data_IF_038307598993
#
_entry.id   IF_038307598993
#
_cell.length_a   1.000
_cell.length_b   1.000
_cell.length_c   1.000
_cell.angle_alpha   90.00
_cell.angle_beta   90.00
_cell.angle_gamma   90.00
#
_symmetry.space_group_name_H-M   'P 1'
#
loop_
_entity.id
_entity.type
_entity.pdbx_description
1 polymer ?
#
# COMPACT_ATOMS: atom_id res chain seq x y z
N UNK A 1 -20.27 -1.44 -15.42
CA UNK A 1 -19.93 -2.01 -16.71
C UNK A 1 -20.93 -3.43 -16.99
N UNK A 2 -21.84 -3.42 -17.52
CA UNK A 2 -22.86 -3.98 -18.26
C UNK A 2 -21.74 -4.76 -18.69
N UNK A 3 -22.52 -6.49 -19.03
CA UNK A 3 -21.88 -7.68 -19.73
C UNK A 3 -22.85 -7.40 -20.82
N UNK A 4 -22.02 -7.31 -22.30
CA UNK A 4 -22.12 -7.32 -23.59
C UNK A 4 -22.22 -8.37 -24.18
N UNK A 5 -22.90 -9.36 -24.38
CA UNK A 5 -22.40 -10.37 -24.12
C UNK A 5 -21.79 -11.28 -22.97
N UNK A 6 -21.27 -12.56 -23.10
CA UNK A 6 -20.71 -13.43 -21.94
C UNK A 6 -19.75 -12.84 -21.68
N UNK A 7 -18.88 -11.86 -22.01
CA UNK A 7 -17.40 -10.94 -21.87
C UNK A 7 -17.64 -9.42 -21.11
N UNK A 8 -16.63 -9.27 -20.61
CA UNK A 8 -16.35 -7.89 -20.14
C UNK A 8 -15.87 -6.95 -21.23
N UNK A 9 -15.94 -5.67 -21.62
CA UNK A 9 -15.43 -5.37 -22.59
C UNK A 9 -13.63 -5.62 -22.94
N UNK A 10 -12.89 -5.30 -21.59
CA UNK A 10 -11.88 -5.86 -21.96
C UNK A 10 -11.18 -7.28 -22.20
N UNK A 11 -11.95 -8.28 -22.09
CA UNK A 11 -11.67 -9.72 -22.35
C UNK A 11 -12.40 -9.81 -23.88
N UNK A 12 -13.67 -8.95 -24.01
CA UNK A 12 -13.95 -9.32 -25.32
C UNK A 12 -12.59 -8.31 -26.51
N UNK A 13 -12.42 -7.35 -26.14
CA UNK A 13 -11.33 -6.59 -26.55
C UNK A 13 -9.93 -7.63 -26.74
N UNK A 14 -8.99 -8.34 -25.85
CA UNK A 14 -8.20 -9.12 -25.62
C UNK A 14 -8.74 -10.48 -26.40
N UNK A 15 -9.76 -10.86 -26.57
CA UNK A 15 -10.19 -12.36 -27.82
C UNK A 15 -10.44 -12.20 -29.06
N UNK A 16 -10.37 -10.72 -30.08
CA UNK A 16 -10.25 -10.11 -30.96
C UNK A 16 -8.92 -9.54 -30.98
N UNK A 17 -8.16 -10.15 -29.98
CA UNK A 17 -6.59 -9.50 -30.38
C UNK A 17 -6.14 -7.99 -30.56
N UNK A 18 -7.20 -7.28 -30.39
CA UNK A 18 -6.97 -5.63 -30.10
C UNK A 18 -6.49 -5.10 -28.56
N UNK A 19 -5.17 -5.46 -29.11
CA UNK A 19 -4.64 -4.84 -27.85
C UNK A 19 -4.10 -3.57 -27.71
N UNK A 20 -4.35 -2.43 -28.37
CA UNK A 20 -4.80 -0.91 -28.36
C UNK A 20 -5.88 -0.95 -27.39
N UNK A 21 -7.08 -1.18 -27.73
CA UNK A 21 -8.07 -1.22 -26.85
C UNK A 21 -8.26 -2.09 -25.48
N UNK A 22 -7.35 -2.54 -25.22
CA UNK A 22 -7.01 -3.71 -24.14
C UNK A 22 -6.31 -2.55 -23.02
N UNK A 23 -5.38 -2.36 -24.11
CA UNK A 23 -4.51 -1.20 -23.01
C UNK A 23 -5.10 -0.07 -22.75
N UNK A 24 -6.03 1.27 -23.60
CA UNK A 24 -6.59 2.12 -23.41
C UNK A 24 -7.53 1.61 -21.69
N UNK A 25 -8.42 0.63 -22.15
CA UNK A 25 -9.33 0.30 -21.16
C UNK A 25 -8.47 0.19 -20.14
N UNK A 26 -7.17 -0.65 -20.01
CA UNK A 26 -5.99 -0.75 -18.58
C UNK A 26 -5.85 0.45 -18.02
N UNK A 27 -5.58 1.12 -19.10
CA UNK A 27 -4.72 3.00 -18.43
C UNK A 27 -6.22 3.41 -17.89
N UNK A 28 -7.37 3.47 -18.39
CA UNK A 28 -9.02 3.97 -17.40
C UNK A 28 -9.17 3.31 -16.36
N UNK A 29 -8.89 2.16 -16.17
CA UNK A 29 -9.19 1.15 -15.02
C UNK A 29 -8.19 1.96 -13.83
N UNK A 30 -6.69 1.61 -14.46
CA UNK A 30 -5.72 2.36 -13.29
C UNK A 30 -5.72 3.84 -12.99
N UNK A 31 -6.52 4.49 -14.13
CA UNK A 31 -6.66 5.95 -13.79
C UNK A 31 -8.08 6.09 -12.99
N UNK A 32 -9.03 5.19 -12.63
CA UNK A 32 -10.13 5.17 -12.32
C UNK A 32 -9.95 5.11 -10.79
N UNK A 33 -8.95 4.05 -10.38
CA UNK A 33 -8.37 3.37 -9.34
C UNK A 33 -7.93 4.68 -8.21
N UNK A 34 -6.75 5.11 -8.94
CA UNK A 34 -5.93 6.38 -8.42
C UNK A 34 -6.87 7.34 -7.97
N UNK A 35 -7.93 7.58 -8.64
CA UNK A 35 -8.97 8.79 -8.40
C UNK A 35 -9.59 8.91 -7.22
N UNK A 36 -10.05 7.67 -6.74
CA UNK A 36 -11.19 7.04 -6.02
C UNK A 36 -10.66 8.24 -4.43
N UNK A 37 -11.48 9.06 -4.11
CA UNK A 37 -11.69 9.64 -2.63
C UNK A 37 -12.16 8.70 -1.35
N UNK A 38 -12.05 9.61 -0.45
CA UNK A 38 -12.58 9.18 0.55
C UNK A 38 -14.16 9.24 0.64
N UNK A 39 -14.84 9.93 0.00
CA UNK A 39 -16.26 9.56 -0.08
C UNK A 39 -16.47 8.66 -1.15
N UNK A 40 -16.10 8.19 -2.10
CA UNK A 40 -16.11 7.33 -2.76
C UNK A 40 -16.16 5.73 -2.30
N UNK A 41 -15.14 5.72 -1.30
CA UNK A 41 -14.61 4.52 -0.27
C UNK A 41 -16.00 4.10 0.04
N UNK A 42 -16.71 5.64 0.57
CA UNK A 42 -17.73 5.19 1.74
C UNK A 42 -19.67 5.00 0.73
N UNK A 43 -19.13 4.31 -1.08
CA UNK A 43 -20.21 4.07 -1.58
C UNK A 43 -20.30 2.45 -1.41
N UNK A 44 -21.49 1.88 -1.24
CA UNK A 44 -21.63 0.51 -0.85
C UNK A 44 -21.33 -0.39 -2.38
N UNK A 45 -21.25 0.31 -3.88
CA UNK A 45 -21.57 0.30 -5.16
C UNK A 45 -19.92 0.29 -5.21
N UNK A 46 -18.96 0.97 -4.85
CA UNK A 46 -17.23 1.19 -4.92
C UNK A 46 -16.80 -0.09 -4.85
N UNK A 47 -16.83 -1.01 -3.48
CA UNK A 47 -16.63 -2.66 -3.50
C UNK A 47 -16.67 -3.20 -4.21
N UNK A 48 -17.97 -3.05 -4.52
CA UNK A 48 -18.55 -4.23 -5.67
C UNK A 48 -17.75 -4.10 -7.41
N UNK A 49 -17.46 -2.76 -7.58
CA UNK A 49 -16.93 -2.32 -8.93
C UNK A 49 -15.05 -2.27 -8.42
N UNK A 50 -14.69 -2.27 -7.54
CA UNK A 50 -13.03 -2.50 -7.80
C UNK A 50 -12.87 -4.12 -7.57
N UNK A 51 -13.71 -4.79 -7.06
CA UNK A 51 -14.03 -6.32 -7.18
C UNK A 51 -14.06 -7.05 -8.90
N UNK A 52 -14.95 -5.90 -9.65
CA UNK A 52 -14.97 -6.16 -10.95
C UNK A 52 -13.70 -5.84 -11.81
N UNK A 53 -13.16 -4.65 -11.28
CA UNK A 53 -11.98 -4.12 -11.64
C UNK A 53 -10.79 -5.24 -11.43
N UNK A 54 -10.39 -5.86 -10.20
CA UNK A 54 -9.50 -6.61 -10.06
C UNK A 54 -9.51 -8.00 -10.71
N UNK A 55 -10.75 -8.78 -11.20
CA UNK A 55 -10.74 -9.68 -11.93
C UNK A 55 -10.32 -9.40 -13.00
N UNK A 56 -10.95 -8.04 -13.92
CA UNK A 56 -10.21 -7.93 -15.51
C UNK A 56 -8.72 -7.55 -14.97
N UNK A 57 -8.50 -6.59 -14.32
CA UNK A 57 -7.01 -6.80 -14.06
C UNK A 57 -5.92 -7.77 -13.98
N UNK A 58 -6.41 -8.98 -13.46
CA UNK A 58 -6.08 -10.07 -12.79
C UNK A 58 -5.68 -10.93 -14.57
N UNK A 59 -7.12 -10.95 -15.13
CA UNK A 59 -7.30 -11.38 -16.93
C UNK A 59 -6.69 -10.99 -17.72
N UNK A 60 -5.99 -9.43 -17.36
CA UNK A 60 -4.89 -9.03 -18.11
C UNK A 60 -3.67 -9.19 -17.81
N UNK A 61 -3.53 -9.89 -16.62
CA UNK A 61 -2.05 -9.74 -16.03
C UNK A 61 -2.03 -11.19 -16.59
N UNK A 62 -2.86 -12.58 -16.69
CA UNK A 62 -2.65 -13.92 -17.19
C UNK A 62 -2.68 -13.53 -18.69
N UNK A 63 -2.95 -12.98 -19.21
CA UNK A 63 -2.69 -12.60 -21.35
C UNK A 63 -1.70 -12.48 -21.36
N UNK A 64 -0.60 -11.95 -19.68
CA UNK A 64 0.86 -11.48 -20.55
C UNK A 64 0.79 -9.91 -20.28
N UNK A 65 -0.13 -8.56 -20.35
CA UNK A 65 -0.65 -7.62 -21.03
C UNK A 65 0.39 -6.67 -19.43
N UNK A 66 0.93 -7.09 -18.76
CA UNK A 66 2.19 -6.89 -18.00
C UNK A 66 3.78 -5.70 -18.56
N UNK A 67 3.79 -6.87 -19.98
CA UNK A 67 4.77 -6.37 -20.68
C UNK A 67 4.51 -5.24 -21.08
N UNK A 68 3.86 -4.67 -20.98
CA UNK A 68 3.29 -3.69 -21.98
C UNK A 68 2.43 -2.16 -21.39
N UNK A 69 2.23 -2.77 -19.90
CA UNK A 69 1.64 -2.06 -18.77
C UNK A 69 2.41 -2.08 -17.56
N UNK A 70 3.56 -0.89 -17.58
CA UNK A 70 3.82 -0.88 -16.22
C UNK A 70 3.26 -1.01 -14.92
N UNK A 71 2.49 -0.30 -14.99
CA UNK A 71 1.21 0.03 -13.28
C UNK A 71 0.47 -1.04 -13.71
N UNK A 72 0.22 -2.37 -14.42
CA UNK A 72 -0.99 -3.11 -14.17
C UNK A 72 -0.73 -3.86 -12.97
N UNK A 73 -0.12 -4.14 -12.43
CA UNK A 73 0.73 -5.20 -11.75
C UNK A 73 0.78 -4.21 -9.98
N UNK A 74 0.67 -2.77 -10.01
CA UNK A 74 0.74 -2.09 -9.38
C UNK A 74 -0.85 -1.65 -8.77
N UNK A 75 -1.76 -1.86 -9.74
CA UNK A 75 -3.46 -1.54 -10.14
C UNK A 75 -3.75 -2.32 -9.56
N UNK A 76 -3.30 -3.92 -9.87
CA UNK A 76 -4.42 -4.99 -9.35
C UNK A 76 -3.67 -5.10 -7.69
N UNK A 77 -2.67 -4.77 -7.20
CA UNK A 77 -2.45 -4.89 -6.06
C UNK A 77 -3.50 -4.16 -5.19
N UNK A 78 -3.13 -2.79 -5.33
CA UNK A 78 -3.92 -1.85 -5.47
C UNK A 78 -5.67 -2.27 -4.91
N UNK A 79 -6.04 -2.37 -6.29
CA UNK A 79 -7.32 -2.72 -5.71
C UNK A 79 -7.91 -3.78 -5.01
N UNK A 80 -6.90 -4.81 -5.15
CA UNK A 80 -7.21 -5.94 -4.13
C UNK A 80 -7.35 -6.24 -2.76
N UNK A 81 -6.40 -4.75 -2.33
CA UNK A 81 -6.31 -4.32 -1.10
C UNK A 81 -7.48 -3.46 -1.06
N UNK A 82 -8.09 -2.28 -1.83
CA UNK A 82 -9.03 -1.32 -1.28
C UNK A 82 -10.35 -2.52 -1.52
N UNK A 83 -10.45 -3.93 -2.59
CA UNK A 83 -11.51 -4.30 -2.13
C UNK A 83 -12.00 -5.76 -1.11
N UNK A 84 -10.66 -6.16 -0.74
CA UNK A 84 -10.97 -7.31 0.20
C UNK A 84 -9.71 -7.03 0.84
N UNK A 85 -8.37 -6.36 1.32
CA UNK A 85 -7.50 -6.66 2.04
C UNK A 85 -7.32 -6.20 3.33
N UNK A 86 -8.46 -5.47 3.81
CA UNK A 86 -8.97 -5.05 5.03
C UNK A 86 -8.27 -5.64 6.23
N UNK A 87 -8.03 -7.18 6.35
CA UNK A 87 -8.01 -8.12 7.30
C UNK A 87 -6.46 -8.06 7.51
N UNK A 88 -6.12 -8.27 5.89
CA UNK A 88 -4.65 -8.51 6.38
C UNK A 88 -3.75 -7.16 6.55
N UNK A 89 -4.03 -5.99 6.00
CA UNK A 89 -3.24 -5.18 6.28
C UNK A 89 -3.38 -4.92 7.75
N UNK A 90 -4.42 -4.78 8.70
CA UNK A 90 -4.63 -4.67 10.10
C UNK A 90 -3.45 -5.71 11.04
N UNK A 91 -3.69 -7.27 9.98
CA UNK A 91 -2.86 -8.14 10.90
C UNK A 91 -1.39 -7.25 10.87
N UNK A 92 -0.92 -7.38 9.32
CA UNK A 92 0.38 -6.57 9.30
C UNK A 92 0.80 -5.66 10.35
N UNK A 93 -0.30 -4.50 10.27
CA UNK A 93 -0.07 -3.55 11.32
C UNK A 93 0.16 -4.37 12.46
N UNK A 94 -0.59 -5.05 13.55
CA UNK A 94 -0.18 -5.65 14.36
C UNK A 94 0.94 -6.16 14.40
N UNK A 95 1.67 -7.22 13.32
CA UNK A 95 2.42 -7.74 13.45
C UNK A 95 3.99 -6.92 13.50
N UNK A 96 3.81 -6.06 12.78
CA UNK A 96 4.84 -4.89 13.00
C UNK A 96 4.81 -3.51 14.17
N UNK A 97 4.12 -3.66 14.58
CA UNK A 97 3.88 -3.26 15.57
C UNK A 97 4.53 -3.88 16.69
N UNK A 98 4.27 -5.28 16.92
CA UNK A 98 5.18 -5.93 17.39
C UNK A 98 6.65 -6.06 17.38
N UNK A 99 6.98 -5.67 15.97
CA UNK A 99 8.12 -5.96 15.53
C UNK A 99 9.02 -4.32 16.08
N UNK A 100 8.26 -3.50 15.66
CA UNK A 100 8.81 -1.81 16.25
C UNK A 100 8.91 -1.94 17.82
N UNK A 101 8.06 -2.33 18.66
CA UNK A 101 8.33 -2.78 20.30
C UNK A 101 9.70 -3.34 20.59
N UNK A 102 10.14 -4.76 19.88
CA UNK A 102 10.87 -5.56 20.01
C UNK A 102 12.61 -4.30 19.74
N UNK A 103 12.42 -3.24 19.02
CA UNK A 103 13.09 -2.56 18.57
C UNK A 103 13.94 -3.47 17.11
N UNK A 104 15.03 -2.77 17.47
CA UNK A 104 16.11 -2.97 16.18
C UNK A 104 16.52 -4.55 16.07
N UNK A 105 16.04 -5.43 16.90
CA UNK A 105 15.98 -7.31 16.96
C UNK A 105 14.67 -7.21 16.58
N UNK A 106 13.98 -6.67 16.32
CA UNK A 106 12.41 -6.94 15.50
C UNK A 106 12.67 -6.73 14.54
N UNK A 107 13.21 -5.91 13.91
CA UNK A 107 13.54 -5.66 12.47
C UNK A 107 12.27 -5.37 11.80
N UNK A 108 11.59 -4.37 12.26
CA UNK A 108 10.16 -4.05 11.96
C UNK A 108 10.25 -3.47 9.97
N UNK A 109 11.00 -2.69 9.71
CA UNK A 109 11.13 -2.62 7.91
C UNK A 109 11.27 -3.51 7.33
N UNK A 110 12.03 -4.69 7.55
CA UNK A 110 12.54 -5.65 6.93
C UNK A 110 10.80 -6.98 7.00
N UNK A 111 10.55 -7.05 8.43
CA UNK A 111 9.20 -7.77 8.48
C UNK A 111 8.50 -6.85 7.97
N UNK A 112 7.83 -6.00 7.49
CA UNK A 112 6.63 -5.22 6.74
C UNK A 112 7.31 -5.87 5.09
N UNK A 113 8.67 -5.43 4.38
CA UNK A 113 8.87 -5.54 3.57
C UNK A 113 8.39 -7.29 3.38
N UNK A 114 8.95 -8.15 4.04
CA UNK A 114 8.81 -9.53 3.83
C UNK A 114 7.29 -9.83 4.21
N UNK A 115 6.46 -9.19 4.50
CA UNK A 115 4.93 -9.30 4.84
C UNK A 115 4.67 -8.48 3.44
N UNK A 116 5.12 -7.58 2.52
CA UNK A 116 4.17 -7.30 1.73
C UNK A 116 5.17 -7.86 0.26
N UNK A 117 5.83 -8.25 0.32
CA UNK A 117 6.67 -9.40 -1.03
C UNK A 117 5.77 -11.06 -0.99
N UNK A 118 5.96 -11.30 0.42
CA UNK A 118 5.29 -12.49 0.25
C UNK A 118 3.37 -12.74 -0.07
N UNK A 119 2.68 -10.91 0.20
CA UNK A 119 1.40 -11.29 0.13
C UNK A 119 1.44 -10.94 -1.73
N UNK A 120 2.34 -9.76 -2.43
CA UNK A 120 2.01 -9.84 -3.59
C UNK A 120 3.04 -11.30 -4.61
N UNK A 121 3.30 -11.93 -3.92
CA UNK A 121 4.25 -13.44 -4.36
C UNK A 121 2.70 -14.30 -4.85
N UNK A 122 2.28 -14.57 -3.55
CA UNK A 122 1.03 -15.02 -3.14
C UNK A 122 -0.15 -15.26 -4.40
N UNK A 123 -0.32 -13.70 -4.50
CA UNK A 123 -1.45 -13.31 -5.22
C UNK A 123 -1.11 -13.40 -6.48
N UNK A 124 0.35 -13.22 -7.39
CA UNK A 124 0.34 -13.14 -8.78
C UNK A 124 0.96 -14.40 -9.45
N UNK A 125 1.34 -15.22 -8.06
CA UNK A 125 1.64 -16.64 -8.35
C UNK A 125 3.02 -16.66 -9.17
N UNK A 126 3.89 -15.67 -9.94
CA UNK A 126 5.00 -15.89 -10.25
C UNK A 126 6.62 -14.79 -10.23
N UNK A 127 7.06 -15.33 -9.39
CA UNK A 127 8.28 -14.56 -8.65
C UNK A 127 9.30 -13.47 -10.10
N UNK A 128 8.95 -14.02 -11.40
CA UNK A 128 9.71 -12.92 -12.53
C UNK A 128 8.79 -11.45 -12.99
N UNK A 129 7.65 -11.48 -12.12
CA UNK A 129 6.47 -10.25 -12.06
C UNK A 129 7.03 -9.22 -10.89
N UNK A 130 7.77 -9.63 -9.58
CA UNK A 130 8.17 -9.25 -8.65
C UNK A 130 9.41 -7.98 -8.72
N UNK A 131 10.25 -8.31 -10.08
CA UNK A 131 11.32 -7.05 -10.06
C UNK A 131 10.68 -5.85 -10.41
N UNK A 132 9.45 -6.53 -11.33
CA UNK A 132 8.86 -4.98 -11.74
C UNK A 132 8.10 -4.04 -10.83
N UNK A 133 7.87 -4.95 -9.25
CA UNK A 133 7.25 -4.00 -8.37
C UNK A 133 8.01 -3.65 -7.22
N UNK A 134 9.40 -3.70 -7.48
CA UNK A 134 9.70 -3.08 -6.37
C UNK A 134 9.28 -1.63 -5.71
N UNK A 135 9.19 -0.59 -6.65
CA UNK A 135 8.64 0.49 -5.87
C UNK A 135 7.27 -0.07 -5.30
N UNK A 136 6.23 -0.57 -5.72
CA UNK A 136 4.88 -0.73 -4.88
C UNK A 136 5.27 -0.84 -3.93
N UNK A 137 6.33 -2.54 -3.78
CA UNK A 137 7.01 -3.16 -2.91
C UNK A 137 7.31 -2.12 -1.54
N UNK A 138 8.38 -0.82 -1.87
CA UNK A 138 9.05 0.30 -1.23
C UNK A 138 7.84 0.99 -0.78
N UNK A 139 6.98 1.47 -1.43
CA UNK A 139 5.99 2.57 -1.13
C UNK A 139 5.03 1.52 0.31
N UNK A 140 4.40 0.01 0.12
CA UNK A 140 3.89 -0.39 0.71
C UNK A 140 4.18 -1.09 2.31
N UNK A 141 6.02 -1.14 2.09
CA UNK A 141 6.64 -1.31 3.10
C UNK A 141 6.81 -0.12 3.94
N UNK A 142 7.04 1.42 3.25
CA UNK A 142 6.96 2.25 4.30
C UNK A 142 5.66 2.41 5.06
N UNK A 143 4.67 2.39 3.73
CA UNK A 143 2.74 2.41 4.88
C UNK A 143 2.86 1.32 5.57
N UNK A 144 2.83 0.22 5.70
CA UNK A 144 3.06 -0.86 6.72
C UNK A 144 3.73 0.11 7.82
N UNK A 145 5.06 0.21 7.67
CA UNK A 145 5.70 1.05 9.59
C UNK A 145 4.95 2.27 9.62
N UNK A 146 4.45 3.33 8.95
CA UNK A 146 3.87 4.17 9.10
C UNK A 146 2.39 4.28 9.87
N UNK A 147 1.98 3.15 9.52
CA UNK A 147 0.51 2.61 10.31
C UNK A 147 0.95 1.88 11.43
N UNK A 148 1.39 0.96 11.66
CA UNK A 148 2.30 0.03 12.74
C UNK A 148 2.23 1.51 13.41
N UNK A 149 3.58 2.03 13.51
CA UNK A 149 3.67 3.16 14.54
C UNK A 149 2.24 3.80 15.13
N UNK A 150 2.02 4.35 13.90
CA UNK A 150 0.11 5.58 14.44
C UNK A 150 -0.18 4.37 15.07
N UNK A 151 -0.94 2.73 14.93
CA UNK A 151 -1.56 2.56 15.92
C UNK A 151 -0.97 2.22 17.35
N UNK A 152 0.35 2.13 17.38
CA UNK A 152 1.52 2.23 18.79
C UNK A 152 0.82 3.26 19.73
N UNK A 153 0.61 4.47 18.66
CA UNK A 153 0.18 6.25 19.31
C UNK A 153 -0.92 5.52 19.81
N UNK A 154 -1.52 5.21 18.89
CA UNK A 154 -3.39 5.37 19.37
C UNK A 154 -3.76 4.54 21.00
N UNK A 155 -2.59 3.82 21.50
CA UNK A 155 -2.90 3.47 22.39
C UNK A 155 -3.09 4.39 24.06
N UNK A 156 -2.20 5.31 23.26
CA UNK A 156 -2.05 6.65 24.65
C UNK A 156 -2.68 7.78 23.88
N UNK A 157 -3.16 7.86 22.69
CA UNK A 157 -3.55 9.46 22.35
C UNK A 157 -5.16 9.09 21.44
N UNK A 158 -5.69 9.99 21.68
CA UNK A 158 -7.12 10.09 21.49
C UNK A 158 -7.08 10.02 19.65
N UNK A 159 -6.69 9.76 18.16
CA UNK A 159 -6.94 9.59 17.89
C UNK A 159 -7.59 8.47 16.32
N UNK A 160 -7.74 8.80 15.33
CA UNK A 160 -8.18 8.23 14.40
C UNK A 160 -7.68 7.06 13.45
N UNK A 161 -7.78 5.59 13.21
CA UNK A 161 -6.86 4.25 12.62
C UNK A 161 -6.57 5.03 11.37
N UNK A 162 -5.72 5.02 10.63
CA UNK A 162 -5.01 5.34 9.06
C UNK A 162 -6.32 4.39 8.38
N UNK A 163 -6.92 4.81 7.24
CA UNK A 163 -7.92 3.64 6.45
C UNK A 163 -7.10 3.11 5.83
N UNK A 164 -7.44 1.46 5.87
CA UNK A 164 -6.44 0.35 5.27
C UNK A 164 -6.69 0.21 3.32
N UNK A 165 -7.40 1.19 2.96
CA UNK A 165 -7.53 1.36 1.52
C UNK A 165 -6.94 2.66 1.40
N UNK A 166 -5.83 3.57 1.89
CA UNK A 166 -4.97 4.50 2.02
C UNK A 166 -3.78 3.35 0.99
N UNK A 167 -3.34 2.35 1.49
CA UNK A 167 -2.39 1.58 1.88
C UNK A 167 -1.95 1.42 0.45
N UNK A 168 -0.73 1.32 0.36
CA UNK A 168 0.26 1.36 -1.17
C UNK A 168 -0.35 2.58 -2.19
N UNK A 169 -0.76 3.71 -1.75
CA UNK A 169 -1.73 4.61 -2.69
C UNK A 169 -0.67 5.93 -2.32
N UNK A 170 -0.16 6.57 -3.57
CA UNK A 170 0.40 7.31 -4.15
C UNK A 170 1.20 8.33 -2.62
N UNK A 171 0.70 8.91 -1.92
CA UNK A 171 1.41 9.45 -0.64
C UNK A 171 0.24 9.58 0.56
N UNK A 172 -0.89 9.12 0.38
CA UNK A 172 -1.98 9.00 1.21
C UNK A 172 -1.70 8.89 2.43
N UNK A 173 -0.98 7.65 2.89
CA UNK A 173 -0.75 7.55 4.27
C UNK A 173 -0.13 8.08 4.89
N UNK A 174 0.83 8.61 4.13
CA UNK A 174 2.26 9.79 5.01
C UNK A 174 1.19 11.07 5.03
N UNK A 175 0.77 11.33 4.07
CA UNK A 175 -0.22 12.65 4.29
C UNK A 175 -1.31 12.57 5.97
N UNK A 176 -1.55 11.37 5.77
CA UNK A 176 -2.36 10.68 7.07
C UNK A 176 -1.62 11.09 8.14
N UNK A 177 -0.67 10.48 7.64
CA UNK A 177 0.45 10.11 9.17
C UNK A 177 1.06 11.17 9.68
N UNK A 178 1.76 12.36 8.75
CA UNK A 178 1.69 13.84 9.45
C UNK A 178 0.78 14.22 9.57
N UNK A 179 -0.10 14.77 9.21
CA UNK A 179 -1.39 15.39 9.62
C UNK A 179 -2.18 15.27 11.33
N UNK A 180 -1.57 13.95 11.34
CA UNK A 180 -2.24 13.05 12.71
C UNK A 180 -1.07 13.12 13.91
N UNK A 181 0.49 13.69 13.69
CA UNK A 181 1.35 14.05 14.20
C UNK A 181 1.14 15.33 14.92
N UNK A 182 0.90 15.82 14.15
CA UNK A 182 0.56 17.71 13.80
C UNK A 182 -0.34 18.07 14.96
N UNK A 183 -1.56 17.22 14.42
CA UNK A 183 -2.73 17.39 15.10
C UNK A 183 -2.51 17.27 16.67
N UNK A 184 -1.82 15.94 16.90
CA UNK A 184 -1.75 14.90 17.99
C UNK A 184 -0.70 15.61 18.85
N UNK A 185 0.09 16.40 18.37
CA UNK A 185 1.74 17.02 19.02
C UNK A 185 2.03 17.09 20.20
N UNK A 186 1.41 18.08 20.88
CA UNK A 186 1.01 18.23 22.54
C UNK A 186 0.57 16.78 23.35
N UNK A 187 -0.09 15.84 22.98
CA UNK A 187 -0.53 14.51 23.37
C UNK A 187 0.37 13.46 23.35
N UNK A 188 1.07 13.61 21.95
CA UNK A 188 2.12 12.60 22.07
C UNK A 188 3.40 13.26 22.59
N UNK A 189 3.51 14.11 22.70
CA UNK A 189 4.83 14.76 23.76
C UNK A 189 4.79 14.86 24.95
N UNK A 190 3.21 14.32 25.48
CA UNK A 190 3.04 13.96 26.90
C UNK A 190 2.61 13.25 27.59
N UNK A 191 2.99 12.07 26.81
CA UNK A 191 1.50 10.43 26.81
C UNK A 191 2.91 9.57 26.16
N UNK A 192 3.52 9.55 25.18
CA UNK A 192 4.08 8.12 24.41
C UNK A 192 5.46 8.26 25.19
N UNK A 193 6.29 7.20 25.06
CA UNK A 193 7.50 7.10 25.47
C UNK A 193 8.68 7.29 24.65
N UNK A 194 9.50 7.50 24.96
CA UNK A 194 10.85 8.18 24.31
C UNK A 194 11.61 7.49 23.02
N UNK A 195 11.22 5.71 22.72
CA UNK A 195 11.15 5.08 21.81
C UNK A 195 10.06 5.40 20.55
N UNK A 196 8.97 5.05 21.07
CA UNK A 196 7.79 5.69 19.65
C UNK A 196 8.47 6.90 19.32
N UNK A 197 8.11 8.14 20.51
CA UNK A 197 8.53 9.17 20.12
C UNK A 197 9.92 9.46 18.62
N UNK A 198 10.68 8.92 18.94
CA UNK A 198 11.86 8.98 18.19
C UNK A 198 11.28 7.78 16.62
N UNK A 199 10.61 6.88 16.80
CA UNK A 199 10.10 5.86 15.46
C UNK A 199 9.34 6.99 14.91
N UNK A 200 8.68 7.56 15.35
CA UNK A 200 7.71 9.18 14.61
C UNK A 200 8.12 9.64 13.66
N UNK A 201 9.30 10.74 14.57
CA UNK A 201 10.31 11.50 13.89
C UNK A 201 11.52 10.80 12.97
N UNK A 202 11.73 9.87 12.71
CA UNK A 202 12.51 9.01 11.77
C UNK A 202 11.36 8.49 10.42
N UNK A 203 10.19 8.11 11.00
CA UNK A 203 9.52 8.28 10.46
C UNK A 203 9.16 9.31 9.20
N UNK A 204 8.60 10.32 9.75
CA UNK A 204 8.90 11.74 9.06
C UNK A 204 9.57 11.95 8.44
N UNK A 205 10.77 12.20 8.94
CA UNK A 205 12.32 12.61 8.09
C UNK A 205 12.44 12.03 6.79
N UNK A 206 12.18 10.38 7.12
CA UNK A 206 13.20 9.71 5.77
C UNK A 206 12.09 9.57 5.23
N UNK A 207 10.86 9.74 5.18
CA UNK A 207 9.61 9.67 4.16
C UNK A 207 9.52 10.91 3.68
N UNK A 208 9.91 12.14 4.11
CA UNK A 208 9.73 13.46 4.04
C UNK A 208 10.31 14.03 2.32
N UNK A 209 10.12 14.51 1.75
CA UNK A 209 10.00 15.37 0.35
C UNK A 209 9.38 14.46 -1.34
N UNK A 210 10.05 14.74 -2.26
CA UNK A 210 9.67 14.22 -3.50
C UNK A 210 11.15 13.82 -4.04
N UNK A 211 11.96 13.82 -3.74
CA UNK A 211 13.47 14.04 -4.90
C UNK A 211 14.38 12.31 -4.45
N UNK A 212 13.37 12.20 -3.72
CA UNK A 212 14.13 10.43 -2.91
C UNK A 212 12.86 9.32 -3.80
N UNK A 213 13.60 8.27 -3.98
CA UNK A 213 13.04 7.06 -4.49
C UNK A 213 12.37 6.09 -3.30
N UNK A 214 11.28 5.67 -3.30
CA UNK A 214 10.95 4.86 -2.19
C UNK A 214 11.71 4.13 -1.49
N UNK A 215 12.32 3.43 -3.06
CA UNK A 215 13.65 1.93 -2.63
C UNK A 215 14.25 2.69 -0.88
N UNK A 216 15.19 4.15 -1.75
CA UNK A 216 16.28 4.87 -0.98
C UNK A 216 15.70 5.24 0.33
N UNK A 217 14.39 5.61 0.61
CA UNK A 217 13.66 5.40 1.82
C UNK A 217 13.66 4.34 2.68
N UNK A 218 13.32 3.74 2.14
CA UNK A 218 12.93 1.93 2.72
C UNK A 218 14.02 1.86 3.36
N UNK A 219 15.81 1.90 2.45
CA UNK A 219 16.66 1.59 2.95
C UNK A 219 16.96 2.34 4.26
N UNK A 220 16.82 3.89 3.81
CA UNK A 220 17.17 4.63 5.36
C UNK A 220 16.61 4.49 6.43
N UNK A 221 15.40 3.89 6.39
CA UNK A 221 14.48 3.60 7.46
C UNK A 221 14.95 2.42 8.08
N UNK A 222 15.13 1.28 7.38
CA UNK A 222 15.91 0.30 7.52
C UNK A 222 17.45 0.10 8.57
N UNK A 223 18.51 1.78 7.86
CA UNK A 223 19.27 1.56 8.98
C UNK A 223 19.02 1.83 9.93
N UNK A 224 17.87 2.59 10.22
CA UNK A 224 17.28 3.31 11.03
C UNK A 224 17.58 2.78 12.34
N UNK A 225 16.02 2.06 11.79
CA UNK A 225 15.06 1.11 12.60
C UNK A 225 15.39 -0.61 12.98
N UNK A 226 15.80 -1.26 11.96
CA UNK A 226 16.58 -2.05 11.98
C UNK A 226 17.82 -2.69 11.94
N UNK A 227 18.86 -1.61 11.90
CA UNK A 227 20.29 -1.66 12.15
C UNK A 227 20.92 -0.96 13.05
N UNK A 228 20.04 0.21 13.73
CA UNK A 228 20.79 1.25 13.84
C UNK A 228 21.10 1.45 15.80
N UNK A 229 21.61 2.25 16.52
CA UNK A 229 21.73 2.42 17.91
C UNK A 229 20.26 2.03 18.69
N UNK A 230 19.70 2.74 18.13
CA UNK A 230 17.97 2.92 18.49
C UNK A 230 18.22 4.08 19.48
N UNK A 231 17.18 4.20 20.06
CA UNK A 231 17.18 5.07 21.42
C UNK A 231 17.35 4.19 22.86
#
# INVERSE_FOLDING_TARGET
MERTGDATPLLHAMRIENVDMAIILLGAFSRYINHLQDEDMALPDTKRILKLLRTNLKIAIDYGLQKSQKDLMASFLQTLIMSEGDAWVTAQISDVALALRAGTTGKPVHSAEAAVRSFATRNLGKADLIASLEDYIANATADLVMMAAWSMTLKSVRGEPIPSWYFARDDRVYKAFVDRLDKHKSAIDGTIGRRLRWQLRSLRKHLEGRNTTYRSRVESLAKELDEGDGV
#
